data_IF_189531323238
#
_entry.id   IF_189531323238
#
_cell.length_a   1.000
_cell.length_b   1.000
_cell.length_c   1.000
_cell.angle_alpha   90.00
_cell.angle_beta   90.00
_cell.angle_gamma   90.00
#
_symmetry.space_group_name_H-M   'P 1'
#
loop_
_entity.id
_entity.type
_entity.pdbx_description
1 polymer ?
#
# COMPACT_ATOMS: atom_id res chain seq x y z
N UNK A 1 13.78 -9.83 -0.22
CA UNK A 1 12.28 -9.87 0.95
C UNK A 1 12.87 -10.01 2.00
N UNK A 2 11.64 -9.11 3.20
CA UNK A 2 12.53 -9.25 4.36
C UNK A 2 12.25 -10.40 4.97
N UNK A 3 12.56 -11.07 6.29
CA UNK A 3 12.33 -12.52 6.48
C UNK A 3 10.92 -12.17 7.23
N UNK A 4 10.41 -11.35 7.96
CA UNK A 4 9.45 -10.91 8.64
C UNK A 4 8.52 -10.84 7.93
N UNK A 5 8.76 -10.15 6.29
CA UNK A 5 7.51 -9.97 5.45
C UNK A 5 7.07 -10.97 5.10
N UNK A 6 7.95 -12.51 4.83
CA UNK A 6 7.90 -13.65 4.18
C UNK A 6 7.05 -14.64 5.37
N UNK A 7 7.55 -14.26 6.26
CA UNK A 7 6.21 -14.94 7.36
C UNK A 7 5.09 -14.19 7.86
N UNK A 8 4.84 -12.62 7.58
CA UNK A 8 3.48 -12.70 7.68
C UNK A 8 2.73 -12.67 6.09
N UNK A 9 3.12 -12.85 5.10
CA UNK A 9 2.57 -13.09 3.65
C UNK A 9 2.42 -15.00 4.05
N UNK A 10 3.10 -15.47 4.13
CA UNK A 10 3.21 -17.55 4.42
C UNK A 10 1.89 -17.96 5.76
N UNK A 11 1.81 -16.71 6.69
CA UNK A 11 0.77 -16.78 7.71
C UNK A 11 -0.64 -16.53 6.88
N UNK A 12 -0.86 -15.33 6.25
CA UNK A 12 -1.91 -14.93 5.60
C UNK A 12 -2.68 -15.71 4.65
N UNK A 13 -1.61 -16.68 3.94
CA UNK A 13 -1.87 -17.69 2.93
C UNK A 13 -2.07 -18.73 3.61
N UNK A 14 -1.60 -19.39 4.49
CA UNK A 14 -1.94 -20.26 5.30
C UNK A 14 -3.60 -19.92 6.03
N UNK A 15 -3.84 -18.69 6.97
CA UNK A 15 -5.12 -18.36 7.08
C UNK A 15 -6.01 -18.89 6.12
N UNK A 16 -6.15 -18.00 4.87
CA UNK A 16 -7.17 -17.85 4.16
C UNK A 16 -7.54 -19.53 3.40
N UNK A 17 -5.89 -20.27 2.82
CA UNK A 17 -5.92 -21.10 1.96
C UNK A 17 -5.36 -22.17 2.64
N UNK A 18 -5.04 -22.44 3.94
CA UNK A 18 -4.11 -23.46 4.16
C UNK A 18 -2.91 -23.92 4.39
N UNK A 19 -2.32 -24.72 4.82
CA UNK A 19 -0.82 -25.17 5.18
C UNK A 19 -0.55 -25.18 4.05
N UNK A 20 -1.03 -26.03 3.38
CA UNK A 20 -0.36 -26.77 1.60
C UNK A 20 0.07 -25.60 0.96
N UNK A 21 -1.16 -24.83 0.74
CA UNK A 21 -0.99 -23.69 0.41
C UNK A 21 0.47 -22.59 0.18
N UNK A 22 0.07 -22.17 1.64
CA UNK A 22 1.71 -21.33 2.08
C UNK A 22 2.67 -22.40 1.92
N UNK A 23 3.12 -23.63 2.27
CA UNK A 23 4.12 -24.30 2.09
C UNK A 23 4.84 -23.97 0.43
N UNK A 24 3.62 -24.37 -0.54
CA UNK A 24 3.98 -24.12 -1.92
C UNK A 24 4.57 -23.02 -2.22
N UNK A 25 3.47 -21.29 -1.70
CA UNK A 25 3.90 -19.92 -2.25
C UNK A 25 5.18 -19.44 -1.27
N UNK A 26 5.82 -20.48 -0.50
CA UNK A 26 7.36 -20.67 0.65
C UNK A 26 8.42 -20.55 -0.62
N UNK A 27 8.14 -22.07 -1.26
CA UNK A 27 9.22 -22.22 -2.10
C UNK A 27 9.00 -21.72 -3.00
N UNK A 28 7.81 -20.74 -3.81
CA UNK A 28 7.76 -19.80 -4.85
C UNK A 28 8.45 -18.66 -4.72
N UNK A 29 8.37 -17.91 -2.95
CA UNK A 29 8.88 -16.71 -2.60
C UNK A 29 10.18 -16.65 -2.46
N UNK A 30 10.93 -17.86 -1.81
CA UNK A 30 12.38 -18.20 -2.39
C UNK A 30 13.43 -18.56 -3.64
N UNK A 31 12.25 -19.47 -3.92
CA UNK A 31 12.82 -19.31 -5.77
C UNK A 31 13.02 -18.38 -6.33
N UNK A 32 11.76 -17.28 -6.38
CA UNK A 32 11.16 -16.76 -8.04
C UNK A 32 10.85 -16.93 -8.41
N UNK A 33 10.88 -16.21 -9.67
CA UNK A 33 10.09 -16.52 -10.90
C UNK A 33 10.30 -18.20 -11.10
N UNK A 34 9.57 -19.05 -11.67
CA UNK A 34 9.65 -20.57 -11.44
C UNK A 34 8.46 -21.20 -12.17
N UNK A 35 9.52 -22.19 -13.27
CA UNK A 35 8.24 -22.75 -14.06
C UNK A 35 7.84 -24.20 -12.93
N UNK A 36 6.22 -24.35 -13.45
CA UNK A 36 5.79 -25.13 -12.67
C UNK A 36 6.56 -26.73 -12.47
N UNK A 37 6.94 -27.33 -13.71
CA UNK A 37 7.54 -28.38 -13.21
C UNK A 37 8.85 -28.30 -12.31
N UNK A 38 10.12 -27.26 -12.28
CA UNK A 38 10.86 -27.09 -10.99
C UNK A 38 10.49 -26.80 -9.92
N UNK A 39 8.68 -25.88 -9.78
CA UNK A 39 8.94 -25.57 -8.40
C UNK A 39 7.90 -27.18 -8.08
N UNK A 40 7.64 -28.15 -8.69
CA UNK A 40 7.12 -29.16 -8.29
C UNK A 40 8.09 -30.31 -8.08
N UNK A 41 9.29 -30.20 -8.99
CA UNK A 41 10.46 -30.82 -7.90
C UNK A 41 11.10 -30.50 -7.26
N UNK A 42 11.37 -29.30 -6.74
CA UNK A 42 11.41 -28.67 -5.89
C UNK A 42 10.48 -28.48 -4.04
N UNK A 43 9.75 -28.67 -4.36
CA UNK A 43 8.38 -28.94 -3.43
C UNK A 43 8.29 -30.98 -3.04
N UNK A 44 8.03 -31.13 -1.90
CA UNK A 44 7.81 -32.63 -1.66
C UNK A 44 6.30 -32.85 -1.85
N UNK A 45 5.38 -32.32 -2.97
CA UNK A 45 4.55 -32.49 -3.08
C UNK A 45 4.21 -32.61 -4.19
N UNK A 46 2.93 -33.80 -4.73
CA UNK A 46 3.15 -33.79 -5.91
C UNK A 46 2.04 -33.33 -7.14
N UNK A 47 3.00 -33.69 -8.43
CA UNK A 47 2.34 -32.38 -9.64
C UNK A 47 1.02 -31.50 -9.20
N UNK A 48 0.31 -32.85 -9.26
CA UNK A 48 -1.75 -32.57 -9.17
C UNK A 48 -1.36 -31.74 -7.87
N UNK A 49 -1.40 -31.73 -6.39
CA UNK A 49 -1.31 -30.97 -5.74
C UNK A 49 -0.77 -29.32 -5.58
N UNK A 50 0.51 -29.46 -6.61
CA UNK A 50 1.31 -27.71 -6.86
C UNK A 50 0.30 -27.25 -7.82
N UNK A 51 -0.24 -27.89 -9.13
CA UNK A 51 -1.22 -27.46 -9.97
C UNK A 51 -2.06 -26.99 -9.41
N UNK A 52 -2.99 -27.48 -8.42
CA UNK A 52 -3.77 -26.83 -7.79
C UNK A 52 -3.86 -25.96 -7.12
N UNK A 53 -2.77 -25.77 -6.64
CA UNK A 53 -2.44 -24.52 -5.83
C UNK A 53 -2.56 -23.60 -6.23
N UNK A 54 -1.65 -23.26 -7.73
CA UNK A 54 -1.23 -22.64 -8.80
C UNK A 54 -2.37 -21.89 -8.80
N UNK A 55 -3.71 -22.85 -9.34
CA UNK A 55 -4.86 -22.29 -9.78
C UNK A 55 -5.45 -21.61 -8.99
N UNK A 56 -5.70 -22.00 -7.47
CA UNK A 56 -6.18 -21.19 -6.59
C UNK A 56 -5.04 -19.85 -6.31
N UNK A 57 -4.33 -20.31 -6.42
CA UNK A 57 -3.57 -18.87 -6.01
C UNK A 57 -3.87 -17.55 -7.20
N UNK A 58 -3.38 -18.19 -8.83
CA UNK A 58 -4.37 -17.57 -9.90
C UNK A 58 -4.93 -16.65 -10.03
N UNK A 59 -6.26 -17.75 -9.35
CA UNK A 59 -7.48 -17.21 -9.08
C UNK A 59 -7.63 -15.98 -8.29
N UNK A 60 -7.20 -16.08 -6.97
CA UNK A 60 -7.23 -14.99 -6.16
C UNK A 60 -6.15 -13.67 -6.26
N UNK A 61 -5.57 -13.82 -7.48
CA UNK A 61 -4.57 -12.78 -8.14
C UNK A 61 -3.25 -12.66 -7.43
N UNK A 62 -2.97 -13.41 -6.37
CA UNK A 62 -1.91 -13.95 -5.91
C UNK A 62 -0.51 -14.01 -6.40
N UNK A 63 -0.97 -15.11 -7.83
CA UNK A 63 0.52 -15.44 -8.43
C UNK A 63 0.13 -15.33 -9.55
N UNK A 64 1.06 -13.96 -10.61
CA UNK A 64 1.13 -13.99 -11.61
C UNK A 64 1.98 -14.63 -12.39
N UNK A 65 1.39 -14.99 -13.87
CA UNK A 65 2.44 -15.84 -14.68
C UNK A 65 2.39 -15.14 -15.86
N UNK A 66 3.84 -15.12 -16.65
CA UNK A 66 4.44 -14.31 -17.59
C UNK A 66 4.98 -15.63 -18.46
N UNK A 67 5.26 -15.38 -19.68
CA UNK A 67 5.38 -15.94 -20.96
C UNK A 67 7.13 -15.48 -21.05
N UNK A 68 8.24 -16.49 -21.08
CA UNK A 68 9.57 -16.51 -21.51
C UNK A 68 9.74 -17.02 -22.72
N UNK A 69 10.30 -16.98 -23.58
CA UNK A 69 10.74 -17.89 -24.97
C UNK A 69 12.02 -17.88 -24.44
N UNK A 70 13.03 -19.16 -24.37
CA UNK A 70 13.95 -19.54 -24.66
C UNK A 70 14.53 -19.85 -25.87
N UNK A 71 15.36 -19.77 -26.63
CA UNK A 71 15.85 -20.62 -28.34
C UNK A 71 17.45 -21.19 -27.56
N UNK A 72 16.70 -22.38 -28.41
CA UNK A 72 17.67 -23.36 -28.24
C UNK A 72 17.99 -23.90 -29.59
N UNK A 73 19.50 -23.37 -29.87
CA UNK A 73 19.25 -23.34 -31.57
C UNK A 73 18.25 -22.57 -32.07
N UNK A 74 17.81 -23.54 -33.23
CA UNK A 74 15.83 -23.12 -34.10
C UNK A 74 15.03 -23.09 -33.89
N UNK A 75 14.97 -23.82 -32.05
CA UNK A 75 13.50 -24.53 -31.50
C UNK A 75 13.63 -22.78 -30.87
N UNK A 76 12.12 -22.38 -30.78
CA UNK A 76 11.91 -21.53 -29.35
C UNK A 76 10.67 -22.20 -28.70
N UNK A 77 11.30 -22.08 -27.51
CA UNK A 77 10.39 -23.06 -26.41
C UNK A 77 10.13 -21.87 -25.49
N UNK A 78 8.65 -21.78 -25.68
CA UNK A 78 8.30 -21.22 -24.39
C UNK A 78 7.48 -22.13 -23.23
N UNK A 79 8.14 -20.74 -22.21
CA UNK A 79 7.90 -21.48 -20.80
C UNK A 79 7.19 -20.93 -19.70
N UNK A 80 6.09 -20.70 -18.90
CA UNK A 80 5.48 -20.31 -18.41
C UNK A 80 6.44 -20.14 -16.97
N UNK A 81 6.34 -18.88 -16.16
CA UNK A 81 6.99 -18.47 -15.00
C UNK A 81 5.72 -17.88 -14.29
N UNK A 82 6.04 -18.82 -12.94
CA UNK A 82 4.67 -18.31 -11.86
C UNK A 82 5.67 -17.77 -10.84
N UNK A 83 5.47 -16.32 -10.79
CA UNK A 83 6.15 -15.31 -9.35
C UNK A 83 4.86 -14.99 -8.60
N UNK A 84 4.89 -14.77 -7.46
CA UNK A 84 4.20 -14.39 -5.87
C UNK A 84 4.29 -12.94 -5.69
N UNK A 85 3.22 -12.53 -5.95
CA UNK A 85 2.61 -10.65 -5.24
C UNK A 85 2.60 -10.54 -3.91
N UNK A 86 3.65 -10.20 -3.09
CA UNK A 86 2.95 -10.24 -1.44
C UNK A 86 2.27 -9.19 -1.44
N UNK A 87 2.46 -7.68 -2.32
CA UNK A 87 1.24 -6.43 -2.19
C UNK A 87 0.00 -7.15 -2.18
N UNK A 88 -0.59 -8.06 -3.35
CA UNK A 88 -1.54 -8.55 -3.30
C UNK A 88 -1.78 -9.80 -2.49
N UNK A 89 -1.16 -10.30 -1.90
CA UNK A 89 -1.39 -11.22 -0.54
C UNK A 89 -1.78 -10.10 0.56
N UNK A 90 -1.00 -8.79 0.57
CA UNK A 90 -1.08 -8.12 2.12
C UNK A 90 -2.86 -7.06 1.64
N UNK A 91 -3.32 -7.31 0.44
CA UNK A 91 -4.54 -6.99 0.34
C UNK A 91 -5.52 -6.99 0.39
N UNK A 92 -5.51 -8.82 0.18
CA UNK A 92 -6.50 -9.38 0.91
C UNK A 92 -7.23 -9.04 2.67
N UNK A 93 -6.75 -8.79 3.25
CA UNK A 93 -6.48 -7.95 4.88
C UNK A 93 -7.44 -6.55 4.47
N UNK A 94 -7.27 -6.25 3.27
CA UNK A 94 -7.54 -4.80 2.75
C UNK A 94 -8.96 -4.57 2.10
N UNK A 95 -9.71 -5.76 1.93
CA UNK A 95 -10.49 -6.42 1.15
C UNK A 95 -12.13 -4.92 1.91
N UNK A 96 -12.20 -5.49 3.33
CA UNK A 96 -13.22 -4.37 3.64
C UNK A 96 -12.77 -3.47 3.72
N UNK A 97 -11.69 -2.47 3.49
CA UNK A 97 -11.81 -0.90 3.11
C UNK A 97 -12.18 -0.59 1.97
N UNK A 98 -12.04 -1.48 0.83
CA UNK A 98 -12.66 -1.32 -0.04
C UNK A 98 -14.17 -1.11 -0.07
N UNK A 99 -14.92 -1.86 0.67
CA UNK A 99 -16.14 -1.54 1.02
C UNK A 99 -16.69 -0.22 1.62
N UNK A 100 -15.44 0.12 2.65
CA UNK A 100 -15.80 1.64 3.56
C UNK A 100 -15.43 2.56 2.71
N UNK A 101 -14.36 2.37 1.62
CA UNK A 101 -14.43 4.03 1.05
C UNK A 101 -15.30 4.32 -0.09
N UNK A 102 -16.31 2.60 -0.31
CA UNK A 102 -17.51 3.01 -1.61
C UNK A 102 -18.32 2.71 -0.98
N UNK A 103 -18.60 2.76 0.43
CA UNK A 103 -20.24 3.20 1.26
C UNK A 103 -20.87 4.31 1.18
N UNK A 104 -20.70 5.76 0.80
CA UNK A 104 -21.32 6.09 0.03
C UNK A 104 -22.07 6.26 -1.39
N UNK A 105 -22.03 5.26 -1.96
CA UNK A 105 -21.84 4.94 -3.63
C UNK A 105 -22.37 3.70 -3.66
N UNK A 106 -22.46 2.96 -2.91
CA UNK A 106 -22.94 0.98 -3.19
C UNK A 106 -23.88 0.90 -2.76
N UNK A 107 -24.96 0.81 -3.78
CA UNK A 107 -26.53 0.64 -2.95
C UNK A 107 -26.27 -0.83 -2.10
N UNK A 108 -27.49 -1.39 -2.02
CA UNK A 108 -27.36 -2.68 -1.55
C UNK A 108 -26.84 -4.00 -2.35
N UNK A 109 -27.59 -4.01 -3.41
CA UNK A 109 -27.74 -4.75 -4.61
C UNK A 109 -26.05 -4.97 -5.54
N UNK A 110 -25.02 -3.73 -5.52
CA UNK A 110 -23.92 -3.33 -5.96
C UNK A 110 -22.39 -3.69 -4.84
N UNK A 111 -23.28 -3.92 -3.33
CA UNK A 111 -22.37 -4.33 -2.77
C UNK A 111 -22.58 -5.62 -2.81
N UNK A 112 -23.42 -6.66 -2.92
CA UNK A 112 -23.20 -7.81 -2.89
C UNK A 112 -22.59 -8.41 -4.31
N UNK A 113 -22.40 -7.61 -5.42
CA UNK A 113 -21.88 -7.98 -6.48
C UNK A 113 -20.54 -7.01 -6.42
N UNK A 114 -20.00 -6.39 -5.52
CA UNK A 114 -18.64 -6.03 -5.21
C UNK A 114 -18.04 -7.45 -3.88
N UNK A 115 -18.61 -7.87 -3.43
CA UNK A 115 -18.13 -8.52 -2.25
C UNK A 115 -18.57 -10.13 -3.19
N UNK A 116 -18.79 -10.70 -4.11
CA UNK A 116 -18.86 -11.75 -4.68
C UNK A 116 -17.75 -11.75 -5.63
N UNK A 117 -17.09 -10.67 -6.11
CA UNK A 117 -15.87 -10.35 -7.31
C UNK A 117 -14.77 -10.80 -6.20
N UNK A 118 -14.85 -9.73 -4.65
CA UNK A 118 -13.90 -10.03 -3.42
C UNK A 118 -13.68 -11.47 -3.04
N UNK A 119 -14.71 -11.93 -2.52
CA UNK A 119 -14.77 -13.80 -2.53
C UNK A 119 -13.92 -14.75 -3.61
N UNK A 120 -14.70 -14.46 -4.66
CA UNK A 120 -13.65 -15.44 -5.84
C UNK A 120 -12.56 -14.91 -6.59
N UNK A 121 -12.11 -13.77 -6.61
CA UNK A 121 -11.06 -13.14 -6.72
C UNK A 121 -11.16 -12.94 -8.55
N UNK A 122 -10.81 -13.42 -9.52
CA UNK A 122 -10.63 -12.98 -10.73
C UNK A 122 -11.99 -14.00 -11.31
N UNK A 123 -12.84 -12.95 -12.51
CA UNK A 123 -14.51 -13.95 -12.39
C UNK A 123 -14.73 -13.29 -13.81
N UNK A 124 -15.75 -14.14 -14.35
CA UNK A 124 -16.41 -13.92 -15.44
C UNK A 124 -17.20 -12.72 -15.18
N UNK A 125 -17.95 -11.91 -15.88
CA UNK A 125 -18.90 -11.30 -15.71
C UNK A 125 -20.53 -12.53 -15.85
N UNK A 126 -20.09 -13.73 -16.55
CA UNK A 126 -21.09 -14.87 -16.85
C UNK A 126 -21.52 -15.70 -15.75
N UNK A 127 -20.10 -15.70 -14.54
CA UNK A 127 -20.48 -16.38 -13.37
C UNK A 127 -20.72 -15.17 -12.52
N UNK A 128 -20.54 -14.52 -12.20
CA UNK A 128 -21.20 -13.23 -11.38
C UNK A 128 -22.82 -13.04 -11.34
N UNK A 129 -22.88 -13.06 -12.82
CA UNK A 129 -24.84 -12.99 -13.00
C UNK A 129 -24.96 -14.57 -12.87
N UNK A 130 -24.27 -15.63 -12.95
CA UNK A 130 -24.82 -16.97 -12.68
C UNK A 130 -24.86 -17.28 -10.75
N UNK A 131 -23.84 -16.60 -9.74
CA UNK A 131 -23.62 -16.56 -8.65
C UNK A 131 -25.08 -15.91 -7.80
N UNK A 132 -25.12 -14.88 -8.89
CA UNK A 132 -26.76 -13.36 -8.44
C UNK A 132 -27.99 -13.62 -8.80
N UNK A 133 -28.31 -14.76 -8.78
CA UNK A 133 -29.47 -15.21 -9.58
C UNK A 133 -30.61 -14.02 -9.29
N UNK A 134 -30.59 -14.02 -8.06
CA UNK A 134 -31.46 -12.88 -7.58
C UNK A 134 -31.76 -11.51 -7.75
N UNK A 135 -30.24 -11.27 -8.43
CA UNK A 135 -30.66 -9.63 -9.43
C UNK A 135 -30.25 -9.55 -10.50
N UNK A 136 -30.70 -8.52 -11.12
CA UNK A 136 -31.23 -8.36 -12.63
C UNK A 136 -30.19 -8.13 -13.10
N UNK A 137 -29.76 -8.98 -14.46
CA UNK A 137 -28.42 -8.82 -15.36
C UNK A 137 -27.66 -7.24 -15.42
N UNK A 138 -29.05 -6.65 -15.86
CA UNK A 138 -28.63 -4.86 -16.46
C UNK A 138 -28.40 -4.75 -15.00
N UNK A 139 -28.96 -4.41 -13.67
CA UNK A 139 -27.84 -3.87 -12.48
C UNK A 139 -26.59 -4.61 -12.56
N UNK A 140 -26.49 -5.48 -12.48
CA UNK A 140 -24.96 -6.19 -12.53
C UNK A 140 -24.33 -5.13 -13.33
N UNK A 141 -24.20 -5.11 -14.46
CA UNK A 141 -23.37 -4.61 -15.76
C UNK A 141 -23.31 -3.23 -15.22
N UNK A 142 -24.41 -2.81 -14.72
CA UNK A 142 -24.72 -1.27 -14.52
C UNK A 142 -23.52 -0.82 -13.51
N UNK A 143 -23.61 -1.60 -12.24
CA UNK A 143 -22.36 -1.86 -11.04
C UNK A 143 -21.62 -2.02 -11.32
N UNK A 144 -20.87 -2.45 -12.32
CA UNK A 144 -19.31 -3.60 -12.96
C UNK A 144 -19.15 -2.24 -13.36
N UNK A 145 -20.36 -1.52 -14.01
CA UNK A 145 -19.44 -0.07 -14.88
C UNK A 145 -19.08 0.82 -13.78
N UNK A 146 -19.93 1.29 -12.97
CA UNK A 146 -19.62 2.41 -11.76
C UNK A 146 -18.52 1.50 -11.31
N UNK A 147 -18.03 0.83 -11.15
CA UNK A 147 -17.18 -0.27 -10.26
C UNK A 147 -15.97 0.54 -11.17
N UNK A 148 -15.64 0.21 -12.42
CA UNK A 148 -14.59 0.21 -13.48
C UNK A 148 -14.09 1.83 -13.80
N UNK A 149 -15.46 2.41 -14.08
CA UNK A 149 -15.32 4.55 -14.21
C UNK A 149 -14.34 4.20 -12.43
N UNK A 150 -14.96 4.42 -11.46
CA UNK A 150 -13.97 4.62 -10.33
C UNK A 150 -12.42 4.01 -10.03
N UNK A 151 -12.23 2.40 -10.35
CA UNK A 151 -11.46 2.22 -10.78
C UNK A 151 -10.88 1.38 -9.64
N UNK A 152 -11.96 1.14 -9.12
CA UNK A 152 -12.11 -0.28 -7.93
C UNK A 152 -11.82 -1.67 -8.56
N UNK A 153 -12.14 -2.14 -9.61
CA UNK A 153 -11.93 -3.21 -10.39
C UNK A 153 -11.12 -2.85 -11.44
N UNK A 154 -9.96 -3.74 -12.19
CA UNK A 154 -9.54 -3.82 -13.15
C UNK A 154 -10.58 -5.32 -14.16
N UNK A 155 -9.85 -4.69 -15.55
CA UNK A 155 -10.55 -6.14 -16.81
C UNK A 155 -8.86 -6.31 -16.67
N UNK A 156 -8.67 -8.16 -16.32
CA UNK A 156 -7.52 -9.19 -16.67
C UNK A 156 -7.77 -9.41 -17.93
N UNK A 157 -6.10 -9.30 -18.27
CA UNK A 157 -6.47 -10.10 -19.65
C UNK A 157 -6.54 -11.44 -19.52
N UNK A 158 -6.88 -12.43 -20.68
CA UNK A 158 -6.67 -13.83 -20.62
C UNK A 158 -5.69 -14.17 -20.86
N UNK A 159 -5.30 -15.84 -20.77
CA UNK A 159 -4.40 -16.72 -20.84
C UNK A 159 -3.98 -16.43 -22.68
N UNK A 160 -5.04 -16.81 -23.18
CA UNK A 160 -5.21 -16.26 -24.54
C UNK A 160 -4.72 -15.02 -25.27
N UNK A 161 -5.37 -13.95 -24.46
CA UNK A 161 -4.70 -13.08 -24.78
C UNK A 161 -3.40 -12.33 -25.08
N UNK A 162 -2.98 -12.86 -23.60
CA UNK A 162 -1.34 -12.71 -23.20
C UNK A 162 -0.21 -13.48 -24.54
N UNK A 163 -1.10 -14.76 -24.94
CA UNK A 163 -0.73 -15.57 -26.06
C UNK A 163 -0.46 -14.84 -27.23
N UNK A 164 -1.56 -14.59 -27.53
CA UNK A 164 -1.37 -13.68 -28.84
C UNK A 164 -0.91 -12.61 -28.90
N UNK A 165 -0.63 -11.29 -27.83
CA UNK A 165 0.39 -10.45 -27.46
C UNK A 165 2.09 -11.15 -27.86
N UNK A 166 2.05 -11.86 -27.27
CA UNK A 166 3.61 -12.59 -27.23
C UNK A 166 3.90 -13.19 -28.43
N UNK A 167 2.65 -13.54 -29.08
CA UNK A 167 3.26 -14.23 -30.46
C UNK A 167 3.31 -12.85 -31.70
N UNK A 168 2.57 -11.63 -31.23
CA UNK A 168 2.53 -10.59 -32.15
C UNK A 168 3.66 -9.69 -32.01
N UNK A 169 4.56 -9.89 -30.80
CA UNK A 169 5.81 -9.58 -30.76
C UNK A 169 5.33 -7.92 -29.64
N UNK A 170 4.39 -7.98 -28.90
CA UNK A 170 4.19 -6.94 -28.23
C UNK A 170 4.74 -7.03 -26.81
N UNK A 171 5.72 -6.75 -26.96
CA UNK A 171 6.73 -6.91 -25.71
C UNK A 171 6.51 -5.95 -24.47
N UNK A 172 5.97 -6.15 -23.60
CA UNK A 172 5.36 -6.04 -22.16
C UNK A 172 6.45 -4.94 -21.26
N UNK A 173 7.08 -3.98 -22.12
CA UNK A 173 7.78 -2.02 -21.72
C UNK A 173 6.39 -1.47 -21.63
N UNK A 174 6.29 -1.21 -20.40
CA UNK A 174 4.66 -0.67 -19.73
C UNK A 174 6.22 0.89 -20.27
N UNK A 175 5.60 2.19 -21.14
CA UNK A 175 5.18 3.40 -20.13
C UNK A 175 4.87 4.57 -21.36
N UNK A 176 4.58 4.15 -22.50
CA UNK A 176 3.85 5.32 -23.52
C UNK A 176 3.13 4.78 -24.52
N UNK A 177 2.70 3.19 -24.23
CA UNK A 177 2.22 3.34 -25.16
C UNK A 177 0.17 3.41 -24.73
N UNK A 178 -0.13 3.99 -23.20
CA UNK A 178 -1.44 3.97 -22.47
C UNK A 178 -2.77 5.01 -23.65
N UNK A 179 -2.09 5.52 -24.37
CA UNK A 179 -3.00 6.20 -25.88
C UNK A 179 -3.38 5.59 -26.49
N UNK A 180 -2.32 4.41 -27.45
CA UNK A 180 -2.78 3.51 -28.19
C UNK A 180 -3.78 2.35 -27.59
N UNK A 181 -2.84 1.59 -26.66
CA UNK A 181 -3.36 0.63 -26.19
C UNK A 181 -4.99 1.30 -25.52
N UNK A 182 -5.40 2.29 -25.24
CA UNK A 182 -6.78 2.91 -25.01
C UNK A 182 -7.33 3.22 -26.21
N UNK A 183 -6.93 3.82 -26.92
CA UNK A 183 -7.73 3.92 -28.48
C UNK A 183 -8.05 2.58 -29.39
N UNK A 184 -7.10 1.26 -28.95
CA UNK A 184 -7.43 0.54 -29.68
C UNK A 184 -8.38 -0.50 -28.84
N UNK A 185 -8.20 -0.41 -27.44
CA UNK A 185 -9.30 -1.02 -26.62
C UNK A 185 -10.55 -0.74 -27.15
N UNK A 186 -10.67 1.29 -27.36
CA UNK A 186 -11.78 1.92 -27.49
C UNK A 186 -12.71 1.88 -28.83
N UNK A 187 -11.62 1.33 -29.63
CA UNK A 187 -11.99 1.22 -31.38
C UNK A 187 -12.57 -0.26 -31.18
N UNK A 188 -12.55 -1.33 -30.45
CA UNK A 188 -13.02 -2.67 -30.16
C UNK A 188 -14.75 -2.71 -29.56
N UNK A 189 -14.63 -1.52 -28.86
CA UNK A 189 -15.73 -1.18 -28.55
C UNK A 189 -16.75 -0.10 -29.04
N UNK A 190 -15.93 0.85 -29.66
CA UNK A 190 -16.70 2.01 -31.10
C UNK A 190 -17.45 2.08 -32.38
N UNK A 191 -17.36 0.26 -32.40
CA UNK A 191 -17.99 0.34 -34.23
C UNK A 191 -19.04 -0.66 -33.75
N UNK A 192 -20.19 -0.41 -33.59
CA UNK A 192 -21.46 -0.20 -33.87
C UNK A 192 -22.39 0.48 -32.53
N UNK A 193 -23.28 1.73 -33.20
CA UNK A 193 -24.21 2.21 -32.32
C UNK A 193 -25.26 1.13 -31.86
N UNK A 194 -25.23 0.24 -30.79
CA UNK A 194 -26.07 -0.56 -30.44
C UNK A 194 -25.26 -0.81 -28.98
N UNK A 195 -26.10 -0.37 -27.80
CA UNK A 195 -25.85 -0.36 -26.65
C UNK A 195 -24.67 -1.65 -26.45
N UNK A 196 -23.87 -1.15 -25.38
CA UNK A 196 -22.72 -1.34 -24.29
C UNK A 196 -23.01 -2.83 -24.11
N UNK A 197 -22.77 -3.64 -25.11
CA UNK A 197 -22.31 -5.07 -24.52
C UNK A 197 -21.76 -5.89 -24.10
N UNK A 198 -21.05 -5.64 -22.62
CA UNK A 198 -20.23 -6.26 -21.96
C UNK A 198 -20.28 -7.86 -22.70
N UNK A 199 -18.79 -8.25 -22.83
CA UNK A 199 -18.72 -9.49 -22.64
C UNK A 199 -18.53 -10.12 -21.38
N UNK A 200 -19.78 -11.88 -21.60
CA UNK A 200 -19.66 -12.83 -20.54
C UNK A 200 -18.33 -13.42 -20.01
N UNK A 201 -17.51 -13.28 -21.14
CA UNK A 201 -16.23 -14.20 -21.01
C UNK A 201 -15.08 -12.94 -20.25
N UNK A 202 -15.19 -11.52 -20.67
CA UNK A 202 -14.15 -10.56 -19.92
C UNK A 202 -14.17 -10.89 -18.12
N UNK A 203 -13.04 -10.77 -17.74
CA UNK A 203 -12.12 -11.27 -16.70
C UNK A 203 -12.36 -9.88 -15.95
N UNK A 204 -12.77 -9.84 -14.53
CA UNK A 204 -12.36 -8.85 -13.69
C UNK A 204 -11.71 -9.36 -12.14
N UNK A 205 -11.41 -8.53 -11.54
CA UNK A 205 -10.30 -8.57 -10.13
C UNK A 205 -10.35 -6.92 -9.50
N UNK A 206 -10.24 -6.99 -8.63
CA UNK A 206 -10.26 -5.85 -7.32
C UNK A 206 -8.80 -5.36 -7.53
N UNK A 207 -8.92 -4.31 -7.94
CA UNK A 207 -7.71 -3.11 -8.33
C UNK A 207 -6.86 -3.10 -6.80
N UNK A 208 -5.71 -3.98 -6.67
CA UNK A 208 -4.94 -3.90 -5.05
C UNK A 208 -4.49 -2.61 -5.45
N UNK A 209 -3.76 -1.85 -6.91
CA UNK A 209 -3.36 -0.62 -7.00
C UNK A 209 -3.87 0.16 -6.67
N UNK A 210 -5.22 0.79 -7.00
CA UNK A 210 -6.10 1.11 -5.93
C UNK A 210 -6.60 1.73 -4.80
N UNK A 211 -6.49 0.66 -4.58
CA UNK A 211 -6.42 0.20 -2.92
C UNK A 211 -5.27 1.22 -2.00
N UNK A 212 -3.97 0.53 -2.72
CA UNK A 212 -2.62 1.38 -1.82
C UNK A 212 -3.09 2.94 -2.17
N UNK A 213 -3.03 3.37 -3.19
CA UNK A 213 -3.38 4.93 -3.90
C UNK A 213 -4.32 5.52 -2.70
N UNK A 214 -5.72 5.15 -2.88
CA UNK A 214 -6.49 5.29 -2.26
C UNK A 214 -6.70 5.72 -1.00
N UNK A 215 -5.60 5.08 0.10
CA UNK A 215 -5.32 4.89 1.23
C UNK A 215 -4.07 6.16 1.58
N UNK A 216 -2.98 6.26 0.60
CA UNK A 216 -2.15 6.84 0.75
C UNK A 216 -2.85 8.38 0.44
N UNK A 217 -3.60 8.89 -0.41
CA UNK A 217 -3.97 9.99 -0.56
C UNK A 217 -4.86 10.35 0.96
N UNK A 218 -6.06 9.11 1.23
CA UNK A 218 -7.05 9.97 2.60
C UNK A 218 -5.70 10.10 3.39
N UNK A 219 -5.12 9.40 3.72
CA UNK A 219 -3.77 9.70 5.28
C UNK A 219 -3.32 11.09 4.61
N UNK A 220 -3.01 11.67 3.45
CA UNK A 220 -2.12 13.08 2.86
C UNK A 220 -3.71 13.43 3.53
N UNK A 221 -4.58 13.88 2.85
CA UNK A 221 -5.48 14.25 3.60
C UNK A 221 -5.91 14.71 4.58
N UNK A 222 -5.75 13.38 5.65
CA UNK A 222 -6.31 13.93 7.27
C UNK A 222 -4.90 14.70 7.65
N UNK A 223 -3.24 14.39 7.44
CA UNK A 223 -2.43 14.91 7.85
C UNK A 223 -2.26 16.51 7.65
N UNK A 224 -3.08 16.96 6.13
CA UNK A 224 -3.30 18.19 5.54
C UNK A 224 -4.39 18.80 6.21
N UNK A 225 -5.26 18.42 6.63
CA UNK A 225 -6.50 19.20 7.50
C UNK A 225 -6.07 19.17 8.78
N UNK A 226 -5.03 18.57 9.33
CA UNK A 226 -4.78 18.95 10.54
C UNK A 226 -3.87 20.00 10.51
N UNK A 227 -2.89 20.15 9.59
CA UNK A 227 -1.88 21.14 9.65
C UNK A 227 -2.30 22.61 9.45
N UNK A 228 -2.82 22.44 8.33
CA UNK A 228 -3.52 23.83 7.43
C UNK A 228 -4.65 24.41 8.45
N UNK A 229 -5.82 23.66 8.63
CA UNK A 229 -6.78 23.85 9.51
C UNK A 229 -7.85 24.23 8.98
N UNK A 230 -9.19 23.74 9.52
CA UNK A 230 -10.60 23.69 9.01
C UNK A 230 -11.31 24.21 8.79
N UNK A 231 -11.39 24.78 7.31
CA UNK A 231 -12.56 25.69 6.64
C UNK A 231 -12.61 24.71 5.41
N UNK A 232 -14.20 24.23 5.36
CA UNK A 232 -14.45 23.10 4.36
C UNK A 232 -14.29 24.04 3.04
N UNK A 233 -13.92 25.06 2.76
CA UNK A 233 -13.30 25.62 1.34
C UNK A 233 -12.02 25.07 0.81
N UNK A 234 -11.22 25.35 2.14
CA UNK A 234 -9.77 24.79 1.85
C UNK A 234 -10.16 23.81 1.61
N UNK A 235 -10.94 22.61 2.25
CA UNK A 235 -10.93 20.70 2.06
C UNK A 235 -10.87 20.72 0.60
N UNK A 236 -12.05 21.49 0.04
CA UNK A 236 -12.78 21.24 -1.53
C UNK A 236 -11.96 21.83 -2.27
N UNK A 237 -10.81 22.95 -1.92
CA UNK A 237 -9.67 22.92 -2.55
C UNK A 237 -8.23 22.32 -2.96
N UNK A 238 -8.09 21.86 -1.65
CA UNK A 238 -6.86 20.51 -1.54
C UNK A 238 -7.59 19.56 -1.91
N UNK A 239 -8.67 19.05 -2.30
CA UNK A 239 -9.80 17.80 -2.99
C UNK A 239 -9.30 17.99 -4.53
N UNK A 240 -9.64 19.33 -4.99
CA UNK A 240 -9.62 19.41 -6.65
C UNK A 240 -8.19 19.29 -6.52
N UNK A 241 -6.96 19.98 -6.31
CA UNK A 241 -5.89 19.95 -6.46
C UNK A 241 -5.03 18.23 -6.26
N UNK A 242 -5.82 17.61 -5.67
CA UNK A 242 -5.35 16.46 -4.96
C UNK A 242 -5.98 14.91 -6.27
N UNK A 243 -7.15 15.84 -6.84
CA UNK A 243 -7.68 14.64 -7.75
C UNK A 243 -7.23 14.52 -8.99
N UNK A 244 -6.04 15.21 -9.52
CA UNK A 244 -5.75 15.22 -11.00
C UNK A 244 -4.53 14.54 -11.08
N UNK A 245 -3.88 13.85 -9.80
CA UNK A 245 -2.44 12.76 -10.00
C UNK A 245 -1.79 13.74 -9.79
N UNK A 246 -0.21 13.24 -10.06
CA UNK A 246 1.07 13.85 -9.31
C UNK A 246 1.50 15.00 -10.31
N UNK A 247 1.23 15.25 -11.82
CA UNK A 247 1.82 15.98 -12.36
C UNK A 247 1.17 17.24 -13.37
N UNK A 248 -0.21 17.30 -12.71
CA UNK A 248 -1.30 18.44 -13.50
C UNK A 248 -1.29 19.49 -12.99
N UNK A 249 -0.48 20.95 -13.34
CA UNK A 249 -0.84 22.19 -12.82
C UNK A 249 -2.27 22.28 -13.35
N UNK A 250 -2.87 23.05 -12.41
CA UNK A 250 -4.69 23.44 -12.51
C UNK A 250 -4.78 24.96 -12.52
N UNK A 251 -5.23 25.59 -13.55
CA UNK A 251 -4.97 27.24 -13.71
C UNK A 251 -6.24 27.49 -13.03
N UNK A 252 -5.92 29.03 -12.57
CA UNK A 252 -7.19 29.64 -11.19
C UNK A 252 -8.79 28.98 -11.80
N UNK A 253 -9.20 29.37 -13.12
CA UNK A 253 -10.28 28.94 -13.57
C UNK A 253 -10.65 27.43 -13.32
N UNK A 254 -9.99 26.92 -13.57
CA UNK A 254 -10.23 25.59 -13.77
C UNK A 254 -10.38 25.29 -12.14
N UNK A 255 -9.81 25.57 -11.09
CA UNK A 255 -9.81 25.34 -9.40
C UNK A 255 -11.27 26.18 -9.23
N UNK A 256 -11.41 27.01 -9.55
CA UNK A 256 -12.63 27.85 -9.13
C UNK A 256 -13.75 26.92 -9.39
N UNK A 257 -14.00 26.84 -10.75
CA UNK A 257 -15.03 26.22 -11.73
C UNK A 257 -15.34 24.54 -10.87
N UNK A 258 -14.40 23.90 -10.82
CA UNK A 258 -14.53 22.73 -9.81
C UNK A 258 -14.72 22.46 -8.44
N UNK A 259 -14.31 23.67 -7.59
CA UNK A 259 -14.25 24.14 -6.04
C UNK A 259 -16.08 24.51 -6.17
N UNK A 260 -16.29 25.16 -6.90
CA UNK A 260 -17.73 25.71 -7.23
C UNK A 260 -18.80 24.56 -7.39
N UNK A 261 -18.97 23.54 -8.25
CA UNK A 261 -19.24 22.41 -8.96
C UNK A 261 -19.23 21.45 -7.34
N UNK A 262 -18.15 21.18 -6.56
CA UNK A 262 -18.39 20.68 -5.37
C UNK A 262 -19.00 21.21 -4.04
N UNK A 263 -18.87 22.09 -4.17
CA UNK A 263 -19.75 23.10 -3.17
C UNK A 263 -21.06 22.69 -3.33
N UNK A 264 -21.76 21.81 -2.76
CA UNK A 264 -23.25 21.50 -3.17
C UNK A 264 -23.81 22.67 -1.89
N UNK A 265 -24.41 23.92 -2.30
CA UNK A 265 -25.53 24.57 -0.82
C UNK A 265 -24.39 24.84 0.24
N UNK A 266 -24.65 26.19 0.36
CA UNK A 266 -25.59 27.24 0.82
C UNK A 266 -24.23 28.41 1.64
N UNK A 267 -23.18 28.86 1.19
CA UNK A 267 -22.16 30.05 1.26
C UNK A 267 -22.28 30.30 -0.20
N UNK A 268 -22.63 31.98 -0.48
CA UNK A 268 -22.09 32.66 -1.18
C UNK A 268 -20.79 32.86 -1.17
N UNK A 269 -20.04 32.36 -2.38
CA UNK A 269 -18.35 32.23 -1.91
C UNK A 269 -18.22 33.36 -2.56
N UNK A 270 -17.24 34.86 -2.35
CA UNK A 270 -16.73 35.78 -2.55
C UNK A 270 -15.79 35.26 -3.73
N UNK A 271 -15.85 36.01 -5.18
CA UNK A 271 -15.17 35.44 -6.26
C UNK A 271 -13.61 35.66 -5.99
N UNK A 272 -12.73 36.30 -4.91
CA UNK A 272 -11.71 36.08 -4.40
C UNK A 272 -11.32 35.27 -3.27
N UNK A 273 -11.88 34.75 -2.45
CA UNK A 273 -12.06 34.09 -0.99
C UNK A 273 -11.24 32.33 -1.44
N UNK A 274 -11.03 32.12 -2.94
CA UNK A 274 -10.25 30.91 -3.11
C UNK A 274 -9.03 31.64 -3.78
N UNK A 275 -9.08 32.39 -4.40
CA UNK A 275 -7.57 33.17 -4.54
C UNK A 275 -6.76 33.52 -3.54
N UNK A 276 -7.49 33.82 -1.87
CA UNK A 276 -7.02 34.40 -1.04
C UNK A 276 -6.09 33.08 -0.37
N UNK A 277 -7.50 32.07 -0.63
CA UNK A 277 -6.86 30.91 0.48
C UNK A 277 -5.25 30.13 -0.26
N UNK A 278 -5.57 30.09 -2.20
CA UNK A 278 -4.34 29.74 -2.73
C UNK A 278 -3.35 30.40 -2.51
N UNK A 279 -3.25 31.95 -2.17
CA UNK A 279 -1.86 32.42 -1.89
C UNK A 279 -1.48 32.50 -0.88
N UNK A 280 -2.66 32.34 0.31
CA UNK A 280 -2.08 31.84 1.72
C UNK A 280 -1.49 30.09 1.94
N UNK A 281 -2.09 29.07 1.24
CA UNK A 281 -0.90 27.74 0.85
C UNK A 281 -0.26 27.82 0.18
N UNK A 282 0.68 29.23 -0.69
CA UNK A 282 1.80 29.12 -1.23
C UNK A 282 2.37 29.74 -0.33
N UNK A 283 2.09 30.49 0.54
CA UNK A 283 2.67 31.85 1.82
C UNK A 283 3.07 30.70 2.88
N UNK A 284 2.67 29.38 2.93
CA UNK A 284 2.39 28.42 4.36
C UNK A 284 4.25 27.57 4.15
N UNK A 285 4.41 27.82 5.69
CA UNK A 285 5.74 27.11 5.86
C UNK A 285 6.68 26.14 5.09
N UNK A 286 5.38 24.99 5.08
CA UNK A 286 5.96 23.95 4.58
C UNK A 286 5.58 23.52 3.12
N UNK A 287 4.80 25.01 2.38
CA UNK A 287 5.03 24.86 0.78
C UNK A 287 4.51 23.87 -0.12
N UNK A 288 3.36 23.28 0.33
CA UNK A 288 2.30 22.41 -0.39
C UNK A 288 1.75 22.64 -1.78
N UNK A 289 1.61 23.92 -1.67
CA UNK A 289 1.25 24.47 -3.22
C UNK A 289 2.22 24.84 -3.67
N UNK A 290 2.60 24.95 -5.13
CA UNK A 290 3.56 25.48 -6.18
C UNK A 290 2.90 26.27 -6.51
N UNK A 291 3.06 27.65 -7.02
CA UNK A 291 2.16 28.73 -7.87
C UNK A 291 3.26 28.78 -9.20
N UNK A 292 2.96 28.02 -10.54
CA UNK A 292 3.78 28.77 -11.23
C UNK A 292 3.33 30.26 -11.94
N UNK A 293 4.42 31.22 -12.41
CA UNK A 293 4.20 32.53 -12.41
C UNK A 293 3.70 32.08 -14.10
N UNK A 294 4.19 31.30 -15.01
CA UNK A 294 4.19 31.69 -16.28
C UNK A 294 2.76 31.29 -16.78
N UNK A 295 1.94 30.40 -16.06
CA UNK A 295 0.59 29.99 -16.43
C UNK A 295 -0.49 30.41 -15.18
N UNK A 296 -0.23 30.89 -14.45
CA UNK A 296 -1.15 31.35 -12.94
C UNK A 296 -2.20 29.67 -12.65
N UNK A 297 -0.94 29.29 -12.60
CA UNK A 297 -1.24 27.78 -12.24
C UNK A 297 -0.80 27.20 -10.69
N UNK A 298 -1.76 26.48 -10.42
CA UNK A 298 -1.12 25.80 -8.80
C UNK A 298 -0.64 24.53 -9.16
N UNK A 299 0.28 23.81 -8.73
CA UNK A 299 0.45 22.04 -8.22
C UNK A 299 0.69 21.85 -6.89
N UNK A 300 0.06 21.00 -6.46
CA UNK A 300 0.39 20.08 -5.47
C UNK A 300 1.43 19.21 -5.32
N UNK A 301 2.85 19.43 -4.47
CA UNK A 301 4.09 19.02 -4.02
C UNK A 301 3.36 17.71 -3.22
N UNK A 302 3.16 16.62 -4.20
CA UNK A 302 2.83 15.13 -3.67
C UNK A 302 4.49 14.69 -3.28
N UNK A 303 5.32 14.83 -3.51
CA UNK A 303 6.82 14.69 -3.18
C UNK A 303 7.14 15.25 -1.45
N UNK A 304 7.38 16.24 -1.22
CA UNK A 304 6.95 17.14 -0.36
C UNK A 304 6.26 16.02 1.24
N UNK A 305 4.60 16.48 0.67
CA UNK A 305 3.82 15.89 1.46
C UNK A 305 3.76 14.21 1.31
N UNK A 306 4.53 13.48 0.85
CA UNK A 306 4.90 12.22 0.91
C UNK A 306 6.20 12.32 1.84
N UNK A 307 7.03 12.86 2.00
CA UNK A 307 8.19 13.00 3.10
C UNK A 307 7.66 13.58 4.15
N UNK A 308 6.95 14.45 4.16
CA UNK A 308 6.15 14.97 5.11
C UNK A 308 5.35 13.86 6.15
N UNK A 309 4.55 13.12 5.38
CA UNK A 309 3.97 12.38 5.73
C UNK A 309 5.28 10.62 6.55
N UNK A 310 5.92 10.63 5.73
CA UNK A 310 7.05 9.44 5.78
C UNK A 310 7.29 9.82 7.67
N UNK A 311 8.03 11.02 7.66
CA UNK A 311 8.85 12.08 9.01
C UNK A 311 8.18 12.11 9.98
N UNK A 312 6.86 11.83 9.88
CA UNK A 312 5.87 12.17 11.13
C UNK A 312 5.23 11.08 11.41
N UNK A 313 5.41 9.90 10.35
CA UNK A 313 4.60 8.61 10.92
C UNK A 313 6.06 7.92 11.17
N UNK A 314 7.23 8.16 11.03
CA UNK A 314 8.41 7.77 11.88
C UNK A 314 8.66 8.33 13.16
N UNK A 315 8.30 9.58 13.35
CA UNK A 315 8.35 10.12 15.04
C UNK A 315 7.20 9.54 15.47
N UNK A 316 5.75 9.31 14.56
CA UNK A 316 4.95 8.57 15.61
C UNK A 316 5.17 7.21 16.22
N UNK A 317 5.70 6.23 15.29
CA UNK A 317 6.34 5.39 15.55
C UNK A 317 7.23 5.57 16.99
N UNK A 318 8.35 5.93 16.56
CA UNK A 318 9.24 6.22 17.71
C UNK A 318 9.01 6.94 18.92
N UNK A 319 8.05 7.48 19.00
CA UNK A 319 7.55 8.44 20.18
C UNK A 319 6.50 7.04 20.96
N UNK A 320 5.76 6.03 20.39
CA UNK A 320 4.93 5.02 20.88
C UNK A 320 5.50 3.90 21.32
N UNK A 321 6.65 3.92 20.74
CA UNK A 321 7.29 2.92 21.18
C UNK A 321 8.84 3.23 22.52
N UNK A 322 9.23 4.31 22.17
CA UNK A 322 10.38 4.61 23.15
C UNK A 322 10.16 5.86 23.92
N UNK A 323 8.91 6.42 23.76
CA UNK A 323 8.39 7.91 24.42
C UNK A 323 8.96 8.80 24.08
N UNK A 324 8.64 10.33 24.19
CA UNK A 324 8.66 11.43 23.09
C UNK A 324 10.22 12.01 23.68
N UNK A 325 11.06 11.73 24.61
CA UNK A 325 12.47 12.02 25.05
C UNK A 325 13.13 11.71 23.64
N UNK A 326 12.92 9.96 23.43
CA UNK A 326 13.52 9.48 22.31
C UNK A 326 13.29 9.69 20.71
N UNK A 327 11.55 10.04 20.55
CA UNK A 327 11.50 10.56 19.34
C UNK A 327 12.52 12.32 19.05
N UNK A 328 11.79 13.12 20.18
CA UNK A 328 13.18 14.32 20.41
C UNK A 328 14.70 14.06 20.02
N UNK A 329 15.11 13.25 20.06
CA UNK A 329 16.76 12.98 19.95
C UNK A 329 16.91 12.25 18.38
N UNK A 330 16.09 11.59 18.24
CA UNK A 330 15.98 11.12 17.03
C UNK A 330 15.67 11.95 15.95
N UNK A 331 14.90 12.72 16.24
CA UNK A 331 14.45 13.87 15.29
C UNK A 331 15.59 14.55 15.15
N UNK A 332 16.34 15.41 16.18
CA UNK A 332 17.37 15.96 16.27
C UNK A 332 18.83 15.63 15.49
N UNK A 333 19.18 13.67 15.29
CA UNK A 333 19.97 12.99 14.75
C UNK A 333 19.65 12.99 12.83
N UNK A 334 18.02 13.12 12.77
CA UNK A 334 18.34 13.31 11.33
C UNK A 334 18.51 14.45 10.67
N UNK A 335 17.46 15.64 11.74
CA UNK A 335 17.95 17.32 11.22
C UNK A 335 19.19 17.11 10.85
N UNK A 336 20.09 16.91 11.70
CA UNK A 336 21.74 17.13 11.67
C UNK A 336 22.28 16.27 10.71
N UNK A 337 21.95 15.15 10.46
CA UNK A 337 22.12 14.50 9.37
C UNK A 337 21.59 15.12 8.11
N UNK A 338 20.42 15.33 7.81
CA UNK A 338 20.31 16.20 6.60
C UNK A 338 20.93 17.19 6.35
N UNK A 339 21.18 18.36 7.30
CA UNK A 339 22.14 19.25 7.13
C UNK A 339 23.08 19.11 6.47
N UNK A 340 24.09 18.22 7.45
CA UNK A 340 25.53 17.83 7.13
C UNK A 340 25.73 15.71 7.33
N UNK A 341 25.85 15.52 5.94
CA UNK A 341 25.97 14.10 6.53
C UNK A 341 27.48 13.61 6.73
N UNK A 342 28.18 14.54 7.28
CA UNK A 342 29.79 14.56 7.77
C UNK A 342 29.79 14.73 9.38
N UNK A 343 28.70 15.34 9.95
CA UNK A 343 28.80 15.99 11.31
C UNK A 343 28.49 14.67 12.05
N UNK A 344 29.28 14.70 12.77
CA UNK A 344 28.54 13.57 14.07
C UNK A 344 28.44 13.70 15.23
N UNK A 345 27.58 13.39 16.19
CA UNK A 345 27.46 14.39 17.30
C UNK A 345 27.80 12.96 18.36
N UNK A 346 28.05 14.02 19.35
CA UNK A 346 28.43 13.37 20.90
C UNK A 346 27.54 13.51 22.03
N UNK A 347 27.28 12.62 22.74
CA UNK A 347 26.68 12.31 23.66
C UNK A 347 26.02 13.93 24.27
N UNK A 348 27.65 14.62 24.82
CA UNK A 348 27.39 15.97 25.32
C UNK A 348 26.39 17.07 24.93
N UNK A 349 27.03 17.01 22.92
CA UNK A 349 26.25 17.93 22.46
C UNK A 349 25.33 17.03 21.57
N UNK A 350 24.57 15.91 21.93
CA UNK A 350 23.03 15.77 22.06
C UNK A 350 22.17 15.93 23.45
N UNK A 351 23.26 16.17 24.42
CA UNK A 351 22.03 16.35 26.24
C UNK A 351 21.85 18.09 26.01
N UNK A 352 22.98 18.91 25.39
CA UNK A 352 22.76 19.91 25.06
C UNK A 352 21.40 20.32 24.02
N UNK A 353 21.51 20.38 22.81
CA UNK A 353 20.72 20.90 22.06
C UNK A 353 19.09 19.88 22.27
N UNK A 354 18.99 18.86 22.73
CA UNK A 354 18.05 18.24 23.09
C UNK A 354 17.28 18.23 24.55
N UNK A 355 17.88 18.67 25.45
CA UNK A 355 17.74 19.70 26.31
C UNK A 355 17.72 18.37 27.28
N UNK A 356 18.03 17.37 27.58
CA UNK A 356 18.03 15.92 27.87
C UNK A 356 19.06 15.55 28.91
N UNK A 357 18.97 15.07 30.30
CA UNK A 357 20.51 14.86 31.06
C UNK A 357 20.85 13.79 30.25
N UNK A 358 21.98 13.93 30.79
CA UNK A 358 23.53 13.06 29.81
C UNK A 358 23.21 11.44 30.06
N UNK A 359 22.69 11.46 31.73
CA UNK A 359 22.60 10.03 31.81
C UNK A 359 21.05 9.66 30.83
N UNK A 360 20.29 10.23 30.45
CA UNK A 360 18.82 9.73 30.03
C UNK A 360 19.29 9.88 28.46
N UNK A 361 20.14 11.02 28.01
CA UNK A 361 20.15 10.89 26.13
C UNK A 361 20.97 9.36 26.19
N UNK A 362 22.17 8.68 27.08
CA UNK A 362 23.10 7.91 27.21
C UNK A 362 22.31 6.82 27.06
N UNK A 363 21.19 6.43 28.19
CA UNK A 363 20.21 5.25 28.09
C UNK A 363 19.42 5.64 26.89
N UNK A 364 19.12 6.37 25.97
CA UNK A 364 17.94 6.80 25.11
C UNK A 364 18.77 5.85 23.69
N UNK A 365 20.07 6.50 23.88
CA UNK A 365 20.91 6.63 21.85
C UNK A 365 21.07 5.41 22.88
N UNK A 366 21.74 4.40 23.42
CA UNK A 366 22.03 2.90 23.22
C UNK A 366 20.77 2.31 23.13
N UNK A 367 19.58 2.15 23.38
CA UNK A 367 18.55 1.90 23.19
C UNK A 367 17.87 1.75 21.89
N UNK A 368 18.19 3.39 21.36
CA UNK A 368 18.33 3.50 19.87
C UNK A 368 18.71 2.86 19.20
N UNK A 369 19.90 2.33 19.65
CA UNK A 369 21.54 1.80 18.71
C UNK A 369 20.95 0.26 18.75
N UNK A 370 20.74 0.08 20.11
CA UNK A 370 20.43 -2.02 20.08
C UNK A 370 19.44 -2.07 18.70
N UNK A 371 18.39 -1.44 19.02
CA UNK A 371 17.20 -1.81 18.53
C UNK A 371 17.22 -1.28 16.61
N UNK A 372 18.84 -0.80 16.10
CA UNK A 372 18.95 -0.70 14.79
C UNK A 372 18.14 0.93 14.71
N UNK A 373 17.85 2.15 15.43
CA UNK A 373 17.41 3.00 14.87
C UNK A 373 18.76 4.16 14.91
N UNK A 374 19.42 3.80 15.48
CA UNK A 374 20.83 5.19 15.56
C UNK A 374 21.70 3.82 15.29
N UNK A 375 22.83 4.53 14.13
CA UNK A 375 24.52 3.94 14.09
C UNK A 375 25.22 4.58 15.08
N UNK A 376 26.39 3.31 15.60
CA UNK A 376 27.59 4.24 16.43
C UNK A 376 28.58 4.30 15.16
N UNK A 377 29.40 5.30 15.14
CA UNK A 377 30.41 5.76 14.36
C UNK A 377 31.93 5.99 15.23
N UNK A 378 32.39 5.00 15.17
CA UNK A 378 33.82 4.92 15.54
C UNK A 378 34.43 6.08 14.64
N UNK A 379 35.55 7.31 14.91
CA UNK A 379 36.35 8.30 14.17
C UNK A 379 36.99 7.26 13.54
N UNK A 380 37.49 7.44 11.90
CA UNK A 380 38.51 6.78 11.51
C UNK A 380 39.44 6.97 12.07
N UNK A 381 40.67 6.33 12.25
CA UNK A 381 42.01 6.36 13.07
C UNK A 381 42.83 6.48 11.75
N UNK A 382 43.07 7.63 11.02
CA UNK A 382 43.84 7.98 10.22
C UNK A 382 44.63 9.13 11.20
N UNK A 383 44.16 9.21 13.09
CA UNK A 383 45.44 9.48 13.80
C UNK A 383 45.57 8.74 14.55
N UNK A 384 47.30 8.00 15.01
CA UNK A 384 47.21 7.01 15.59
C UNK A 384 46.82 7.24 16.93
N UNK A 385 46.55 5.92 17.66
CA UNK A 385 45.88 6.17 18.57
C UNK A 385 47.28 6.54 19.96
N UNK A 386 47.47 7.51 20.12
CA UNK A 386 48.70 7.66 20.75
C UNK A 386 48.92 7.04 22.58
N UNK A 387 47.50 6.66 22.76
CA UNK A 387 47.30 5.78 24.05
C UNK A 387 46.02 5.14 24.33
N UNK A 388 45.89 4.01 24.85
CA UNK A 388 45.21 3.35 24.99
C UNK A 388 43.74 3.45 26.12
N UNK A 389 44.13 4.64 26.95
CA UNK A 389 43.47 4.95 27.97
C UNK A 389 42.88 6.38 27.92
N UNK A 390 42.80 6.81 26.29
CA UNK A 390 42.13 8.71 26.17
C UNK A 390 40.56 7.51 25.36
N UNK A 391 39.83 8.05 26.40
CA UNK A 391 38.35 7.18 26.04
C UNK A 391 37.89 7.49 24.60
N UNK A 392 37.72 6.74 24.01
CA UNK A 392 36.98 6.69 22.34
C UNK A 392 35.64 7.55 22.52
N UNK A 393 35.73 8.69 21.76
CA UNK A 393 34.02 9.15 22.11
C UNK A 393 33.23 8.32 20.87
N UNK A 394 32.04 8.30 21.28
CA UNK A 394 31.56 7.61 19.97
C UNK A 394 30.22 8.69 19.41
N UNK A 395 30.28 8.47 18.30
CA UNK A 395 29.39 9.43 17.92
C UNK A 395 27.97 8.86 17.22
N UNK A 396 27.02 9.33 17.22
CA UNK A 396 25.98 9.00 16.70
C UNK A 396 25.12 9.61 15.38
N UNK A 397 24.76 8.91 14.72
CA UNK A 397 24.47 9.13 13.12
C UNK A 397 22.65 8.30 13.17
N UNK A 398 21.71 8.84 12.73
CA UNK A 398 20.58 8.13 11.85
C UNK A 398 20.06 8.45 10.72
N UNK A 399 19.88 7.56 9.81
CA UNK A 399 18.95 7.75 8.57
C UNK A 399 17.16 7.99 8.53
N UNK A 400 16.75 8.64 7.80
CA UNK A 400 15.34 8.30 7.65
C UNK A 400 15.38 6.57 7.06
N UNK A 401 15.83 6.20 6.12
CA UNK A 401 15.47 5.28 5.47
C UNK A 401 16.15 3.82 6.41
N UNK A 402 17.20 3.76 7.04
CA UNK A 402 17.28 3.29 8.15
C UNK A 402 16.49 2.70 9.12
N UNK A 403 15.73 3.80 9.62
CA UNK A 403 14.54 4.01 10.77
C UNK A 403 13.21 3.17 9.92
N UNK A 404 12.67 3.58 8.53
CA UNK A 404 11.81 3.52 7.79
C UNK A 404 12.06 1.86 7.74
N UNK A 405 12.95 1.13 7.09
CA UNK A 405 13.54 -0.37 6.86
C UNK A 405 13.02 -1.10 8.32
N UNK A 406 13.44 -0.43 9.58
CA UNK A 406 13.23 -1.29 10.68
C UNK A 406 12.12 -1.16 11.42
N UNK A 407 11.33 -0.05 11.11
CA UNK A 407 9.56 0.36 11.39
C UNK A 407 9.04 -1.03 10.71
N UNK A 408 9.38 -0.87 9.46
CA UNK A 408 8.88 -1.65 8.47
C UNK A 408 8.81 -3.27 9.06
N UNK A 409 9.98 -3.36 9.03
CA UNK A 409 10.42 -4.68 9.80
C UNK A 409 9.67 -5.15 10.83
N UNK A 410 9.69 -4.27 11.83
CA UNK A 410 9.11 -4.61 13.04
C UNK A 410 7.09 -4.35 13.07
N UNK A 411 6.72 -3.62 11.94
CA UNK A 411 5.15 -3.83 11.63
C UNK A 411 4.55 -5.08 11.18
N UNK A 412 5.60 -5.86 10.28
CA UNK A 412 5.40 -7.06 9.86
C UNK A 412 5.48 -8.27 10.92
N UNK A 413 6.15 -7.93 12.08
CA UNK A 413 6.46 -8.74 12.91
C UNK A 413 5.41 -8.77 13.78
N UNK A 414 5.02 -7.37 14.10
CA UNK A 414 3.64 -7.15 14.81
C UNK A 414 1.81 -8.05 14.03
N UNK A 415 1.96 -7.66 12.79
CA UNK A 415 0.83 -8.23 12.31
C UNK A 415 0.71 -9.59 12.23
N UNK A 416 2.06 -10.54 11.77
CA UNK A 416 2.38 -11.93 12.02
C UNK A 416 1.80 -12.09 13.91
N UNK A 417 2.19 -11.67 14.37
CA UNK A 417 2.31 -11.83 16.04
C UNK A 417 0.26 -11.47 16.32
N UNK A 418 -0.46 -10.59 15.47
CA UNK A 418 -1.44 -10.74 15.78
C UNK A 418 -2.39 -11.38 15.03
N UNK A 419 -2.33 -12.34 13.81
CA UNK A 419 -2.79 -13.23 13.20
C UNK A 419 -2.68 -14.60 13.76
N UNK A 420 -1.37 -14.82 14.53
CA UNK A 420 -1.11 -16.15 15.32
C UNK A 420 -1.91 -15.69 16.67
N UNK A 421 -2.20 -14.78 16.76
CA UNK A 421 -3.05 -14.53 18.03
C UNK A 421 -4.54 -14.62 17.81
N UNK A 422 -4.73 -14.20 16.47
CA UNK A 422 -6.30 -14.02 16.23
C UNK A 422 -6.78 -15.59 15.74
N UNK A 423 -6.06 -16.51 15.01
CA UNK A 423 -5.51 -18.05 15.26
C UNK A 423 -5.93 -19.10 16.00
N UNK A 424 -5.30 -18.20 17.51
CA UNK A 424 -5.37 -19.05 18.66
C UNK A 424 -6.45 -18.80 18.88
N UNK A 425 -6.83 -17.45 19.42
CA UNK A 425 -8.47 -17.08 19.92
C UNK A 425 -9.52 -18.13 19.17
N UNK A 426 -9.56 -17.68 17.63
CA UNK A 426 -10.47 -18.77 16.77
C UNK A 426 -10.29 -19.97 17.33
N UNK A 427 -9.44 -20.63 17.38
CA UNK A 427 -8.77 -22.21 17.31
C UNK A 427 -9.99 -22.81 18.78
N UNK A 428 -9.77 -21.56 20.12
CA UNK A 428 -9.87 -21.69 21.35
C UNK A 428 -11.43 -21.74 21.75
N UNK A 429 -11.96 -20.40 20.81
CA UNK A 429 -12.92 -20.54 20.85
C UNK A 429 -14.32 -21.69 20.44
N UNK A 430 -13.90 -22.35 19.09
CA UNK A 430 -14.02 -23.05 18.51
C UNK A 430 -13.89 -24.64 19.23
N UNK A 431 -12.94 -24.79 20.11
CA UNK A 431 -12.88 -25.83 21.05
C UNK A 431 -13.85 -25.32 22.16
N UNK A 432 -14.17 -24.65 22.79
CA UNK A 432 -15.38 -24.07 23.46
C UNK A 432 -16.73 -24.75 23.14
N UNK A 433 -17.17 -23.86 22.08
CA UNK A 433 -17.99 -24.40 21.17
C UNK A 433 -18.39 -25.82 21.53
N UNK A 434 -16.94 -26.57 21.00
CA UNK A 434 -17.62 -28.24 20.82
C UNK A 434 -17.53 -29.14 22.39
N UNK A 435 -17.37 -28.12 22.99
CA UNK A 435 -17.34 -28.84 24.86
C UNK A 435 -18.54 -28.16 25.67
N UNK A 436 -19.77 -27.39 25.08
CA UNK A 436 -20.74 -26.38 25.87
C UNK A 436 -21.62 -26.71 24.83
N UNK A 437 -22.85 -27.74 25.43
CA UNK A 437 -23.96 -28.04 25.39
C UNK A 437 -25.06 -26.52 25.35
N UNK A 438 -25.81 -25.76 24.86
CA UNK A 438 -25.98 -24.31 25.10
C UNK A 438 -26.01 -23.23 25.17
N UNK A 439 -26.36 -21.81 24.53
CA UNK A 439 -27.18 -21.07 25.12
C UNK A 439 -26.85 -19.78 26.01
N UNK A 440 -25.01 -19.67 26.32
CA UNK A 440 -24.95 -18.72 27.12
C UNK A 440 -23.78 -18.00 26.80
N UNK A 441 -23.99 -17.03 25.93
CA UNK A 441 -23.41 -16.10 25.69
C UNK A 441 -22.63 -15.79 25.78
N UNK A 442 -21.33 -16.41 24.46
CA UNK A 442 -20.29 -16.24 23.90
C UNK A 442 -20.13 -14.73 23.24
N UNK A 443 -20.46 -13.48 23.82
CA UNK A 443 -20.52 -12.24 22.92
C UNK A 443 -18.68 -11.70 23.92
N UNK A 444 -17.88 -12.35 24.89
CA UNK A 444 -16.44 -11.67 25.05
C UNK A 444 -15.72 -12.57 23.90
N UNK A 445 -15.80 -13.42 23.60
CA UNK A 445 -14.71 -14.36 22.57
C UNK A 445 -15.24 -14.11 21.54
N UNK A 446 -16.34 -13.92 20.83
CA UNK A 446 -16.29 -12.89 19.44
C UNK A 446 -15.74 -11.52 19.59
N UNK A 447 -15.74 -10.38 20.86
CA UNK A 447 -15.63 -9.23 20.50
C UNK A 447 -13.84 -9.18 21.04
N UNK A 448 -13.15 -10.00 21.13
CA UNK A 448 -11.68 -9.96 21.18
C UNK A 448 -10.82 -10.48 20.11
N UNK A 449 -11.88 -11.13 19.68
CA UNK A 449 -11.60 -11.46 17.76
C UNK A 449 -11.30 -10.55 17.08
N UNK A 450 -12.54 -9.63 16.76
CA UNK A 450 -12.73 -8.21 16.53
C UNK A 450 -12.24 -7.12 16.88
N UNK A 451 -11.67 -7.08 18.22
CA UNK A 451 -10.84 -6.12 18.42
C UNK A 451 -9.03 -6.82 17.51
N UNK A 452 -9.40 -7.43 17.43
CA UNK A 452 -7.32 -8.20 17.14
C UNK A 452 -7.45 -7.77 15.47
N UNK A 453 -9.24 -8.73 14.98
CA UNK A 453 -9.03 -8.39 13.41
C UNK A 453 -9.02 -6.69 12.80
N UNK A 454 -8.91 -5.71 14.09
CA UNK A 454 -9.22 -3.97 13.94
C UNK A 454 -8.05 -3.94 13.83
N UNK A 455 -6.67 -4.34 14.80
CA UNK A 455 -5.65 -3.96 15.11
C UNK A 455 -4.52 -4.60 13.90
N UNK A 456 -5.33 -5.78 13.21
CA UNK A 456 -4.34 -6.50 12.30
C UNK A 456 -4.59 -5.80 11.09
N UNK A 457 -5.78 -5.25 10.52
CA UNK A 457 -6.35 -4.03 9.08
C UNK A 457 -5.40 -2.92 9.65
N UNK A 458 -5.69 -2.47 10.84
CA UNK A 458 -4.45 -0.77 10.81
C UNK A 458 -3.07 -1.13 10.47
N UNK A 459 -2.36 -2.40 11.16
CA UNK A 459 -0.88 -2.30 11.14
C UNK A 459 -0.37 -2.95 9.28
N UNK A 460 -1.39 -3.95 8.81
CA UNK A 460 -1.68 -4.08 7.22
C UNK A 460 -2.26 -2.25 6.30
N UNK A 461 -2.53 -1.41 7.44
CA UNK A 461 -3.31 0.04 6.57
C UNK A 461 -1.38 0.35 6.11
N UNK A 462 -0.81 0.69 7.70
CA UNK A 462 0.13 1.26 7.43
C UNK A 462 1.42 0.42 7.13
N UNK A 463 1.89 -1.03 7.00
CA UNK A 463 2.70 -1.15 6.06
C UNK A 463 2.33 -0.82 4.54
N UNK A 464 1.55 -1.18 4.07
CA UNK A 464 0.87 -0.61 2.99
C UNK A 464 1.04 0.67 2.46
N UNK A 465 0.86 1.44 3.63
CA UNK A 465 1.37 3.27 3.18
C UNK A 465 2.89 3.44 3.41
N UNK A 466 3.38 2.46 4.13
CA UNK A 466 5.04 2.81 3.96
C UNK A 466 5.64 2.50 3.36
N UNK A 467 5.27 1.12 2.75
CA UNK A 467 5.75 0.55 1.24
C UNK A 467 5.88 1.34 0.33
N UNK A 468 4.51 2.41 0.05
CA UNK A 468 4.42 3.53 -1.01
C UNK A 468 5.23 4.53 -0.80
N UNK A 469 5.39 5.33 0.87
CA UNK A 469 6.95 6.23 0.39
C UNK A 469 7.96 5.45 0.72
N UNK A 470 8.37 4.33 0.26
CA UNK A 470 9.69 4.19 -0.08
C UNK A 470 10.32 4.38 -1.30
N UNK A 471 9.37 4.27 -2.27
CA UNK A 471 9.52 4.00 -3.42
C UNK A 471 9.75 5.28 -4.08
N UNK A 472 9.53 6.18 -3.22
CA UNK A 472 9.37 7.70 -4.13
C UNK A 472 10.97 8.85 -3.33
N UNK A 473 11.73 7.52 -2.88
CA UNK A 473 13.52 8.09 -2.85
C UNK A 473 14.16 8.44 -4.07
N UNK A 474 14.33 9.83 -4.03
CA UNK A 474 14.54 10.67 -5.43
C UNK A 474 15.44 10.09 -6.52
N UNK A 475 14.47 9.91 -7.55
CA UNK A 475 14.82 10.17 -8.94
C UNK A 475 15.50 11.00 -8.86
#
# INVERSE_FOLDING_TARGET
MLSSERDLVLRILEYYFGETVSRIAGHLLLSGPITLHKLASSSSYSFKVVRNTLLILIKHGIVNYDLESSSIGHIDVTHVLYSLSCNNVLSLLLIPYVFLISQDDLDSDSSEVLLQIAKAGIVSLGRVKKALSNIAADVIEESIFKFLDKGLIVVCQSFQQRQNGFQNGESTYNTNSGVLDNLANNMYTLSSGAGFTMSDSQLYKINTKFISESLLKEELKLLMFKRIGGTELLHHVLEVLMKKGTQTSLSYKEIESKVMKSVKTTNVIEPNKVLSILTGLNKHPDKFVLHSIDDRSYSFDWYKAKNMLKERALFGCIKQLYGIKAARIWTLLITIFQENPTTCLDIEEISKRAVVSIQNARAILYQLTIKGFAKLQEPDSNHKIANPTDRQQFYFTSSVDSTHSQIIKNSYKFGSNLLERLVHEKNSNFRRHLMVDDNSLDVTGEANCGVIEIHLIYVIKFIVIMQQLQTFSKS
#
